data_IF_605460435269
#
_entry.id   IF_605460435269
#
_cell.length_a   1.000
_cell.length_b   1.000
_cell.length_c   1.000
_cell.angle_alpha   90.00
_cell.angle_beta   90.00
_cell.angle_gamma   90.00
#
_symmetry.space_group_name_H-M   'P 1'
#
loop_
_entity.id
_entity.type
_entity.pdbx_description
1 polymer ?
#
# COMPACT_ATOMS: atom_id res chain seq x y z
N UNK A 1 -12.23 -11.41 10.28
CA UNK A 1 -12.76 -11.28 9.44
C UNK A 1 -13.11 -9.78 9.20
N UNK A 2 -13.93 -8.63 10.28
CA UNK A 2 -13.75 -6.98 9.76
C UNK A 2 -12.52 -6.32 9.77
N UNK A 3 -11.57 -6.85 10.39
CA UNK A 3 -10.36 -5.84 10.01
C UNK A 3 -9.76 -6.38 8.64
N UNK A 4 -9.69 -7.37 7.88
CA UNK A 4 -9.50 -8.13 6.67
C UNK A 4 -10.09 -7.42 5.56
N UNK A 5 -11.49 -7.80 5.59
CA UNK A 5 -12.70 -6.27 4.61
C UNK A 5 -12.22 -5.13 4.67
N UNK A 6 -11.72 -4.46 5.97
CA UNK A 6 -11.57 -3.24 5.69
C UNK A 6 -10.32 -2.96 5.22
N UNK A 7 -9.31 -3.53 5.64
CA UNK A 7 -7.73 -3.69 4.57
C UNK A 7 -8.25 -3.65 3.12
N UNK A 8 -9.26 -4.36 2.36
CA UNK A 8 -9.40 -4.89 1.03
C UNK A 8 -10.30 -3.60 0.50
N UNK A 9 -10.93 -3.17 1.16
CA UNK A 9 -11.64 -2.36 0.74
C UNK A 9 -10.52 -0.47 1.18
N UNK A 10 -9.88 -0.37 1.51
CA UNK A 10 -8.58 0.16 1.75
C UNK A 10 -8.40 0.68 0.13
N UNK A 11 -7.85 -0.48 0.30
CA UNK A 11 -6.91 -0.82 -0.94
C UNK A 11 -7.69 -0.62 -2.12
N UNK A 12 -9.15 -1.11 -2.30
CA UNK A 12 -9.45 -1.11 -3.11
C UNK A 12 -9.75 0.91 -3.74
N UNK A 13 -10.00 1.14 -2.47
CA UNK A 13 -10.16 2.62 -2.30
C UNK A 13 -8.81 3.33 -3.10
N UNK A 14 -7.46 2.87 -2.32
CA UNK A 14 -6.42 3.46 -3.39
C UNK A 14 -6.14 3.44 -4.73
N UNK A 15 -6.93 2.15 -4.61
CA UNK A 15 -6.60 2.46 -6.39
C UNK A 15 -7.48 2.81 -7.17
N UNK A 16 -8.81 3.07 -7.03
CA UNK A 16 -9.62 3.66 -7.40
C UNK A 16 -9.04 5.29 -7.68
N UNK A 17 -8.84 5.57 -6.38
CA UNK A 17 -8.18 7.63 -6.83
C UNK A 17 -7.20 7.42 -7.64
N UNK A 18 -6.36 6.18 -7.80
CA UNK A 18 -5.02 6.05 -8.38
C UNK A 18 -5.68 6.08 -10.03
N UNK A 19 -6.66 5.50 -10.50
CA UNK A 19 -7.02 5.46 -11.78
C UNK A 19 -7.57 6.11 -12.48
N UNK A 20 -8.11 7.36 -11.53
CA UNK A 20 -8.62 8.62 -11.80
C UNK A 20 -7.95 9.83 -12.24
N UNK A 21 -6.76 9.62 -12.43
CA UNK A 21 -5.67 10.35 -12.90
C UNK A 21 -6.28 11.84 -13.98
N UNK A 22 -7.28 12.51 -13.49
CA UNK A 22 -7.71 13.69 -14.49
C UNK A 22 -7.43 14.78 -13.89
N UNK A 23 -5.97 15.41 -13.88
CA UNK A 23 -5.61 17.04 -14.20
C UNK A 23 -6.30 17.78 -13.11
N UNK A 24 -6.95 17.29 -12.24
CA UNK A 24 -7.16 18.38 -10.98
C UNK A 24 -6.94 17.65 -9.65
N UNK A 25 -5.66 17.51 -8.93
CA UNK A 25 -5.45 16.74 -7.72
C UNK A 25 -5.59 17.98 -6.98
N UNK A 26 -7.17 17.69 -6.27
CA UNK A 26 -7.66 19.01 -5.13
C UNK A 26 -6.74 18.17 -4.00
N UNK A 27 -6.46 19.34 -3.44
CA UNK A 27 -5.96 19.11 -1.84
C UNK A 27 -6.49 17.96 -1.17
N UNK A 28 -8.36 17.90 -1.00
CA UNK A 28 -8.99 16.91 -0.30
C UNK A 28 -8.29 15.30 -0.99
N UNK A 29 -8.16 15.01 -2.16
CA UNK A 29 -7.95 13.85 -2.69
C UNK A 29 -6.14 13.88 -2.33
N UNK A 30 -5.67 14.81 -2.23
CA UNK A 30 -4.26 14.49 -1.75
C UNK A 30 -4.12 13.79 -0.11
N UNK A 31 -5.27 14.09 0.53
CA UNK A 31 -4.77 13.81 2.12
C UNK A 31 -5.45 12.49 1.83
N UNK A 32 -6.36 12.23 1.11
CA UNK A 32 -6.94 11.08 1.44
C UNK A 32 -6.45 9.33 0.95
N UNK A 33 -5.33 10.05 -0.23
CA UNK A 33 -4.26 8.97 -0.40
C UNK A 33 -3.40 9.31 0.60
N UNK A 34 -2.85 10.22 1.19
CA UNK A 34 -2.06 9.96 2.30
C UNK A 34 -2.64 9.10 3.12
N UNK A 35 -3.52 9.32 3.74
CA UNK A 35 -4.20 8.59 5.06
C UNK A 35 -4.53 7.23 4.89
N UNK A 36 -4.94 7.09 3.70
CA UNK A 36 -4.77 5.54 3.09
C UNK A 36 -3.83 4.78 3.03
N UNK A 37 -2.60 5.40 2.49
CA UNK A 37 -1.19 4.63 2.41
C UNK A 37 -1.26 4.68 4.09
N UNK A 38 -1.19 5.30 5.30
CA UNK A 38 -0.88 4.64 6.22
C UNK A 38 -1.69 3.60 7.06
N UNK A 39 -2.94 3.80 6.65
CA UNK A 39 -3.97 3.20 7.33
C UNK A 39 -3.73 1.90 6.85
N UNK A 40 -3.49 1.52 5.38
CA UNK A 40 -2.67 -0.06 4.94
C UNK A 40 -1.98 -0.18 5.57
N UNK A 41 -0.74 0.43 5.76
CA UNK A 41 0.40 0.40 6.49
C UNK A 41 0.43 -0.48 7.11
N UNK A 42 -0.24 0.28 8.95
CA UNK A 42 -0.60 0.18 9.86
C UNK A 42 -1.35 -1.23 10.20
N UNK A 43 -1.91 -1.53 9.11
CA UNK A 43 -3.09 -2.97 8.87
C UNK A 43 -2.52 -4.25 8.69
N UNK A 44 -1.76 -3.58 7.71
CA UNK A 44 -0.99 -4.73 7.01
C UNK A 44 0.26 -5.01 8.00
N UNK A 45 0.84 -4.49 8.72
CA UNK A 45 2.08 -4.71 9.59
C UNK A 45 1.85 -5.11 11.04
N UNK A 46 0.14 -5.07 11.30
CA UNK A 46 -0.87 -5.39 12.22
C UNK A 46 -0.31 -6.98 12.41
N UNK A 47 -0.19 -7.42 13.89
CA UNK A 47 0.35 -8.54 14.71
C UNK A 47 -1.01 -9.61 14.08
N UNK A 48 -1.89 -8.99 14.26
CA UNK A 48 -3.22 -9.51 13.81
C UNK A 48 -3.63 -9.81 12.57
N UNK A 49 -3.52 -9.23 11.64
CA UNK A 49 -3.39 -9.52 10.55
C UNK A 49 -2.32 -10.44 9.64
N UNK A 50 -1.17 -10.84 10.14
CA UNK A 50 -0.01 -11.43 9.85
C UNK A 50 -0.72 -12.82 9.87
N UNK A 51 -1.57 -13.10 10.84
CA UNK A 51 -2.30 -14.61 11.26
C UNK A 51 -3.15 -14.93 10.45
N UNK A 52 -3.70 -13.58 9.43
CA UNK A 52 -4.90 -14.26 8.93
C UNK A 52 -4.32 -15.11 7.65
N UNK A 53 -5.86 -16.10 6.79
CA UNK A 53 -5.34 -17.23 6.22
C UNK A 53 -4.61 -16.50 4.60
N UNK A 54 -5.44 -15.64 4.50
CA UNK A 54 -5.20 -14.66 3.20
C UNK A 54 -4.28 -13.48 3.35
N UNK A 55 -3.45 -13.70 4.12
CA UNK A 55 -2.65 -12.77 4.31
C UNK A 55 -1.22 -12.35 3.03
N UNK A 56 -0.94 -13.71 2.49
CA UNK A 56 0.29 -13.30 1.79
C UNK A 56 -0.88 -12.69 0.27
N UNK A 57 -1.79 -12.53 0.18
CA UNK A 57 -2.81 -12.33 -1.28
C UNK A 57 -2.82 -10.51 -0.88
N UNK A 58 -2.88 -10.34 0.23
CA UNK A 58 -3.42 -9.25 0.59
C UNK A 58 -1.90 -8.40 1.16
N UNK A 59 -0.56 -8.84 1.12
CA UNK A 59 0.71 -8.61 1.37
C UNK A 59 0.67 -8.30 0.12
N UNK A 60 0.58 -8.77 -1.06
CA UNK A 60 0.91 -8.60 -2.22
C UNK A 60 -0.15 -7.50 -2.42
N UNK A 61 -1.21 -6.85 -2.27
CA UNK A 61 -1.96 -6.35 -2.55
C UNK A 61 -1.97 -5.03 -2.17
N UNK A 62 -1.13 -4.76 -1.23
CA UNK A 62 -0.59 -3.75 -0.27
C UNK A 62 0.90 -3.08 -0.83
N UNK A 63 1.59 -4.31 -1.06
CA UNK A 63 3.05 -3.95 -1.56
C UNK A 63 2.43 -3.40 -2.87
N UNK A 64 1.79 -3.57 -4.31
CA UNK A 64 1.50 -3.07 -5.05
C UNK A 64 1.19 -1.59 -5.41
N UNK A 65 -0.34 -2.23 -4.44
CA UNK A 65 -0.54 -0.67 -4.28
C UNK A 65 -0.03 0.97 -3.74
N UNK A 66 0.71 0.32 -2.45
CA UNK A 66 2.05 1.23 -2.45
C UNK A 66 3.02 1.25 -3.55
N UNK A 67 3.61 0.44 -4.38
CA UNK A 67 4.61 0.99 -5.31
C UNK A 67 3.98 2.20 -6.97
N UNK A 68 2.63 1.38 -6.95
CA UNK A 68 2.09 2.41 -7.58
C UNK A 68 1.79 3.80 -7.17
N UNK A 69 1.49 4.14 -5.63
CA UNK A 69 1.62 5.43 -4.61
C UNK A 69 3.13 6.21 -4.97
N UNK A 70 3.50 5.36 -4.74
CA UNK A 70 5.22 6.46 -5.28
C UNK A 70 5.33 6.74 -6.64
N UNK A 71 4.80 6.00 -7.26
CA UNK A 71 4.36 6.80 -8.82
C UNK A 71 3.65 7.96 -8.92
N UNK A 72 2.56 8.30 -7.99
CA UNK A 72 1.89 9.38 -7.90
C UNK A 72 2.19 11.12 -8.38
N UNK A 73 1.04 11.52 -8.77
CA UNK A 73 1.85 13.34 -9.30
C UNK A 73 2.23 14.18 -8.68
N UNK A 74 1.83 13.71 -6.87
CA UNK A 74 1.82 14.52 -5.96
C UNK A 74 3.07 14.32 -5.08
N UNK A 75 4.27 14.80 -5.05
CA UNK A 75 5.11 14.72 -3.83
C UNK A 75 4.92 14.26 -2.74
N UNK A 76 3.83 14.77 -2.14
CA UNK A 76 3.44 14.55 -0.58
C UNK A 76 3.14 12.99 -0.65
N UNK A 77 2.47 12.80 -1.66
CA UNK A 77 1.53 11.21 -1.81
C UNK A 77 2.94 10.48 -2.04
N UNK A 78 4.23 10.81 -2.83
CA UNK A 78 4.75 9.93 -3.45
C UNK A 78 5.94 9.59 -2.12
N UNK A 79 6.23 10.32 -1.07
CA UNK A 79 6.89 10.53 -0.27
C UNK A 79 6.23 9.89 1.35
N UNK A 80 5.36 9.94 1.21
CA UNK A 80 4.24 9.05 2.24
C UNK A 80 4.34 7.96 1.86
N UNK A 81 4.07 7.76 0.55
CA UNK A 81 4.06 5.92 -0.32
C UNK A 81 5.65 5.34 0.47
N UNK A 82 6.48 6.22 -0.57
CA UNK A 82 8.32 5.84 -0.41
C UNK A 82 8.31 5.05 1.62
N UNK A 83 7.76 5.99 2.61
CA UNK A 83 7.50 5.64 4.08
C UNK A 83 7.38 4.79 4.40
N UNK A 84 6.10 4.29 4.03
CA UNK A 84 4.94 3.47 4.21
C UNK A 84 5.58 1.96 3.40
N UNK A 85 5.72 1.89 1.96
CA UNK A 85 6.58 0.70 2.03
C UNK A 85 7.75 0.71 2.47
N UNK A 86 8.87 1.19 2.92
CA UNK A 86 10.09 1.35 3.64
C UNK A 86 9.52 0.44 5.18
N UNK A 87 8.46 0.78 5.50
CA UNK A 87 7.51 0.30 6.82
C UNK A 87 6.92 -1.27 6.42
N UNK A 88 6.29 -1.13 5.66
CA UNK A 88 6.06 -2.81 5.16
C UNK A 88 7.04 -3.75 4.89
N UNK A 89 7.66 -3.32 3.77
CA UNK A 89 9.04 -4.53 3.80
C UNK A 89 9.49 -4.75 5.17
N UNK A 90 10.25 -3.90 6.35
CA UNK A 90 11.35 -3.92 7.25
C UNK A 90 10.21 -4.79 8.45
N UNK A 91 8.58 -4.80 8.51
CA UNK A 91 8.04 -5.13 9.32
C UNK A 91 7.90 -7.08 8.13
N UNK A 92 8.06 -7.10 6.86
CA UNK A 92 7.21 -8.50 6.56
C UNK A 92 8.84 -9.56 5.62
N UNK A 93 9.90 -8.53 5.99
CA UNK A 93 11.57 -9.65 5.82
C UNK A 93 11.56 -10.12 6.34
N UNK A 94 11.50 -10.61 7.35
CA UNK A 94 12.00 -11.93 8.34
C UNK A 94 11.55 -13.18 7.75
N UNK A 95 9.83 -12.42 7.68
CA UNK A 95 9.45 -13.92 7.26
C UNK A 95 8.68 -13.95 5.82
N UNK A 96 8.65 -12.98 5.23
CA UNK A 96 8.22 -12.99 3.62
C UNK A 96 9.19 -12.47 2.69
N UNK A 97 10.76 -12.35 2.67
CA UNK A 97 11.61 -11.58 2.21
C UNK A 97 11.61 -12.49 0.71
N UNK A 98 11.31 -14.16 0.32
CA UNK A 98 11.49 -14.41 -1.30
C UNK A 98 9.72 -13.30 -1.82
N UNK A 99 8.95 -13.55 -1.16
CA UNK A 99 7.54 -12.38 -2.00
C UNK A 99 8.04 -11.32 -1.55
N UNK A 100 8.81 -9.92 -0.67
CA UNK A 100 8.94 -9.12 -0.94
C UNK A 100 9.54 -8.48 -2.37
N UNK A 101 11.07 -9.57 -2.15
CA UNK A 101 12.01 -9.48 -3.12
C UNK A 101 11.36 -9.88 -4.68
N UNK A 102 10.88 -10.76 -4.73
CA UNK A 102 9.38 -10.55 -6.32
C UNK A 102 8.71 -9.53 -6.29
N UNK A 103 7.78 -9.38 -5.87
CA UNK A 103 6.97 -8.09 -5.66
C UNK A 103 7.92 -6.77 -6.57
N UNK A 104 8.83 -6.48 -5.12
CA UNK A 104 9.78 -5.50 -5.90
C UNK A 104 10.51 -5.50 -7.45
N UNK A 105 10.89 -6.73 -7.79
CA UNK A 105 12.10 -7.11 -9.19
C UNK A 105 10.62 -6.96 -10.21
N UNK A 106 9.28 -7.25 -9.63
CA UNK A 106 7.98 -7.41 -10.79
C UNK A 106 7.68 -5.85 -11.30
N UNK A 107 8.05 -4.73 -10.44
CA UNK A 107 7.95 -3.28 -11.31
C UNK A 107 9.25 -2.74 -11.17
N UNK A 108 9.62 -2.51 -12.25
CA UNK A 108 11.05 -2.48 -13.28
C UNK A 108 11.59 -1.03 -13.18
N UNK A 109 10.00 -0.18 -13.06
CA UNK A 109 10.21 0.90 -12.99
C UNK A 109 10.13 1.66 -11.13
N UNK A 110 10.16 0.89 -10.30
CA UNK A 110 11.04 1.13 -9.34
C UNK A 110 13.13 0.68 -9.51
#
# INVERSE_FOLDING_TARGET
MASLDKLVKSLESLNFLQTKSNQDETSVRRKEKISLCSTVTEMICSPNMKAAPNYSDVLTFAIESLLRMCNDNDSNVQMTADECLNKVIKAVVDRNIQKVLYELFKCPYF
#
